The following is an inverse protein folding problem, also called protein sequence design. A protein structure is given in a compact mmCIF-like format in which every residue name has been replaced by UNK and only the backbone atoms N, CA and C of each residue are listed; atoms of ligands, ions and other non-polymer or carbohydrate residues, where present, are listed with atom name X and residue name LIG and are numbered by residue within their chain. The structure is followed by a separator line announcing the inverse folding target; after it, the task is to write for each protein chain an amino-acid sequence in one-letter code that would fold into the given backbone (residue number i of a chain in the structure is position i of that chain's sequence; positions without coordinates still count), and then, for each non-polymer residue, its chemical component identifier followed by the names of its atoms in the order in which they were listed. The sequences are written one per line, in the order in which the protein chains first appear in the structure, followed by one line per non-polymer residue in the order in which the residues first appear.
data_IF_495920496146
#
_entry.id   IF_495920496146
#
_cell.length_a   1.000
_cell.length_b   1.000
_cell.length_c   1.000
_cell.angle_alpha   90.00
_cell.angle_beta   90.00
_cell.angle_gamma   90.00
#
_symmetry.space_group_name_H-M   'P 1'
#
loop_
_entity.id
_entity.type
_entity.pdbx_description
1 polymer ?
#
# COMPACT_ATOMS: atom_id res chain seq x y z
N UNK A 1 9.40 8.80 53.05
CA UNK A 1 9.53 7.45 52.54
C UNK A 1 7.84 6.66 52.89
N UNK A 2 7.35 6.08 51.70
CA UNK A 2 7.58 6.85 50.40
C UNK A 2 6.19 6.80 49.71
N UNK A 3 6.15 7.51 48.85
CA UNK A 3 5.14 7.91 47.88
C UNK A 3 4.70 6.74 46.96
N UNK A 4 3.77 5.94 46.57
CA UNK A 4 3.95 4.70 45.31
C UNK A 4 2.57 4.20 45.25
N UNK A 5 1.56 4.83 44.97
CA UNK A 5 0.32 4.58 44.41
C UNK A 5 -0.33 5.41 43.83
N UNK A 6 -0.07 6.23 42.71
CA UNK A 6 -0.93 6.73 41.82
C UNK A 6 0.26 6.97 40.30
N UNK A 7 0.13 5.57 39.82
CA UNK A 7 0.73 5.71 38.27
C UNK A 7 -1.35 5.61 37.26
N UNK A 8 -0.94 6.60 36.51
CA UNK A 8 -1.99 6.68 35.58
C UNK A 8 -1.70 5.02 34.73
N UNK A 9 -2.32 4.60 34.68
CA UNK A 9 -2.59 3.53 33.82
C UNK A 9 -2.51 4.40 32.58
N UNK A 10 -1.43 3.74 31.92
CA UNK A 10 -0.96 4.50 30.08
C UNK A 10 -1.96 3.86 29.61
N UNK A 11 -3.20 4.73 29.12
CA UNK A 11 -3.80 4.15 27.69
C UNK A 11 -2.88 3.41 26.99
N UNK A 12 -2.54 2.36 26.58
CA UNK A 12 -2.60 1.94 25.26
C UNK A 12 -3.48 2.16 24.39
N UNK A 13 -2.94 3.37 23.95
CA UNK A 13 -3.55 4.39 22.65
C UNK A 13 -2.52 4.15 22.09
N UNK A 14 -2.92 3.14 21.09
CA UNK A 14 -1.89 3.10 19.91
C UNK A 14 -2.36 4.68 19.01
N UNK A 15 -1.08 5.02 18.82
CA UNK A 15 -1.78 6.93 18.41
C UNK A 15 -2.43 6.89 17.12
N UNK A 16 -3.82 6.76 17.28
CA UNK A 16 -4.51 6.46 15.92
C UNK A 16 -4.39 8.18 15.55
N UNK A 17 -4.44 8.44 14.37
CA UNK A 17 -3.95 9.81 13.60
C UNK A 17 -5.65 10.41 14.05
N UNK A 18 -5.32 11.38 14.60
CA UNK A 18 -6.11 11.82 14.80
C UNK A 18 -6.91 13.07 14.04
N UNK A 19 -8.43 13.35 14.07
CA UNK A 19 -8.86 14.37 13.01
C UNK A 19 -8.11 15.05 12.33
N UNK A 20 -7.16 16.05 13.48
CA UNK A 20 -6.22 16.92 12.73
C UNK A 20 -5.41 16.52 11.25
N UNK A 21 -4.73 15.15 12.04
CA UNK A 21 -3.59 14.69 10.88
C UNK A 21 -4.81 14.33 9.61
N UNK A 22 -5.54 13.76 9.16
CA UNK A 22 -6.26 13.57 8.06
C UNK A 22 -6.93 14.85 7.23
N UNK A 23 -7.34 16.11 8.02
CA UNK A 23 -7.86 17.31 7.86
C UNK A 23 -6.84 18.27 6.98
N UNK A 24 -5.45 18.04 7.53
CA UNK A 24 -4.45 18.47 6.56
C UNK A 24 -3.41 17.91 5.56
N UNK A 25 -4.20 16.74 4.86
CA UNK A 25 -4.27 15.88 3.54
C UNK A 25 -4.91 17.02 2.29
N UNK A 26 -4.71 16.63 1.06
CA UNK A 26 -5.80 17.54 0.07
C UNK A 26 -6.81 16.59 -0.16
N UNK A 27 -8.27 16.75 -0.56
CA UNK A 27 -8.87 15.54 -0.98
C UNK A 27 -9.27 14.25 -1.54
N UNK A 28 -8.02 14.54 -2.49
CA UNK A 28 -7.67 13.82 -3.12
C UNK A 28 -6.46 12.50 -2.35
N UNK A 29 -6.02 12.80 -1.94
CA UNK A 29 -5.23 12.31 -0.84
C UNK A 29 -5.72 11.69 0.42
N UNK A 30 -7.09 12.18 1.07
CA UNK A 30 -8.19 11.69 2.09
C UNK A 30 -9.05 10.74 1.54
N UNK A 31 -9.46 11.07 0.36
CA UNK A 31 -10.19 10.07 -0.68
C UNK A 31 -9.41 8.52 -0.62
N UNK A 32 -8.16 8.79 -1.49
CA UNK A 32 -7.36 7.78 -1.71
C UNK A 32 -7.36 6.95 0.13
N UNK A 33 -6.66 7.25 1.04
CA UNK A 33 -6.78 6.74 2.39
C UNK A 33 -7.82 6.08 2.51
N UNK A 34 -9.28 6.62 2.63
CA UNK A 34 -10.35 6.38 2.63
C UNK A 34 -10.91 4.85 2.27
N UNK A 35 -10.47 5.00 0.89
CA UNK A 35 -10.60 3.68 0.12
C UNK A 35 -9.61 2.73 0.33
N UNK A 36 -8.47 3.14 0.66
CA UNK A 36 -7.73 1.98 0.85
C UNK A 36 -7.63 1.77 2.20
N UNK A 37 -8.14 1.83 3.26
CA UNK A 37 -9.02 1.60 4.71
C UNK A 37 -9.74 0.64 4.33
N UNK A 38 -10.76 1.06 3.40
CA UNK A 38 -12.13 0.05 3.29
C UNK A 38 -11.89 -1.20 2.54
N UNK A 39 -10.70 -1.02 1.65
CA UNK A 39 -10.36 -2.16 0.87
C UNK A 39 -9.38 -3.21 2.36
N UNK A 40 -8.77 -2.09 3.17
CA UNK A 40 -8.15 -3.39 3.83
C UNK A 40 -8.84 -3.97 5.03
N UNK A 41 -9.99 -3.25 5.49
CA UNK A 41 -10.88 -3.61 6.49
C UNK A 41 -11.60 -5.05 5.70
N UNK A 42 -11.87 -4.85 4.27
CA UNK A 42 -12.83 -5.39 3.63
C UNK A 42 -12.10 -7.06 3.16
N UNK A 43 -11.13 -6.48 2.65
CA UNK A 43 -10.48 -7.72 1.81
C UNK A 43 -9.03 -8.25 1.81
N UNK A 44 -8.50 -7.86 3.38
CA UNK A 44 -7.26 -7.89 3.25
C UNK A 44 -7.62 -8.33 5.02
N UNK A 45 -7.60 -7.71 5.89
CA UNK A 45 -7.91 -7.97 7.09
C UNK A 45 -8.83 -9.57 7.52
N UNK A 46 -9.44 -10.11 6.62
CA UNK A 46 -10.18 -11.26 6.96
C UNK A 46 -9.23 -12.41 6.84
N UNK A 47 -8.40 -11.91 5.68
CA UNK A 47 -7.58 -13.35 5.15
C UNK A 47 -6.39 -13.05 5.46
N UNK A 48 -6.13 -12.10 6.03
CA UNK A 48 -4.22 -11.85 6.55
C UNK A 48 -3.91 -12.97 7.28
N UNK A 49 -4.46 -13.69 8.03
CA UNK A 49 -3.90 -14.64 9.31
C UNK A 49 -3.84 -16.15 9.11
N UNK A 50 -4.91 -16.15 7.73
CA UNK A 50 -4.55 -16.92 6.80
C UNK A 50 -3.53 -17.38 6.07
N UNK A 51 -3.10 -16.49 5.07
CA UNK A 51 -2.30 -16.14 4.13
C UNK A 51 -1.16 -16.57 5.13
N UNK A 52 -0.67 -15.71 6.14
CA UNK A 52 0.66 -15.64 6.76
C UNK A 52 0.78 -17.62 6.79
N UNK A 53 -0.14 -17.52 8.18
CA UNK A 53 0.06 -19.22 8.54
C UNK A 53 0.11 -20.46 7.62
N UNK A 54 -0.33 -20.15 6.60
CA UNK A 54 -0.25 -21.26 5.19
C UNK A 54 0.75 -20.80 4.19
N UNK A 55 1.31 -19.79 4.43
CA UNK A 55 2.35 -19.48 3.42
C UNK A 55 1.68 -19.25 2.13
N UNK A 56 0.45 -19.13 1.99
CA UNK A 56 -0.29 -18.79 0.75
C UNK A 56 0.03 -17.41 -0.21
N UNK A 57 0.03 -17.31 -1.40
CA UNK A 57 -0.04 -15.55 -2.00
C UNK A 57 -1.55 -15.24 -2.25
N UNK A 58 -1.20 -13.76 -1.93
CA UNK A 58 -2.61 -13.32 -1.81
C UNK A 58 -3.34 -12.65 -3.13
N UNK A 59 -3.17 -13.65 -4.28
CA UNK A 59 -3.10 -13.63 -5.67
C UNK A 59 -4.57 -12.81 -5.58
N UNK A 60 -5.39 -12.75 -5.51
CA UNK A 60 -7.26 -12.33 -5.38
C UNK A 60 -7.18 -10.86 -5.16
N UNK A 61 -6.42 -10.34 -3.47
CA UNK A 61 -6.06 -9.42 -3.48
C UNK A 61 -5.32 -8.44 -3.93
N UNK A 62 -4.35 -9.27 -4.55
CA UNK A 62 -3.18 -8.19 -5.58
C UNK A 62 -3.94 -8.03 -7.11
N UNK A 63 -4.66 -8.95 -7.52
CA UNK A 63 -5.36 -8.65 -8.49
C UNK A 63 -6.51 -7.10 -8.18
N UNK A 64 -6.95 -7.61 -7.20
CA UNK A 64 -8.36 -6.09 -6.82
C UNK A 64 -7.48 -4.81 -6.90
N UNK A 65 -6.15 -5.09 -6.18
CA UNK A 65 -5.30 -3.86 -5.90
C UNK A 65 -4.78 -3.12 -7.35
N UNK A 66 -4.87 -3.73 -7.95
CA UNK A 66 -4.49 -3.56 -9.32
C UNK A 66 -5.43 -3.08 -10.41
N UNK A 67 -6.63 -3.73 -10.29
CA UNK A 67 -7.62 -2.67 -10.31
C UNK A 67 -8.09 -1.25 -9.74
N UNK A 68 -7.52 -1.56 -8.67
CA UNK A 68 -7.52 -0.10 -7.99
C UNK A 68 -6.20 0.92 -7.57
N UNK A 69 -5.63 0.39 -8.96
CA UNK A 69 -4.20 1.12 -9.47
C UNK A 69 -3.46 1.61 -8.60
N UNK A 70 -3.14 0.28 -7.55
CA UNK A 70 -2.45 0.48 -5.88
C UNK A 70 -1.08 -0.28 -6.51
N UNK A 71 -1.34 -0.93 -7.30
CA UNK A 71 0.29 -1.68 -7.99
C UNK A 71 1.22 -0.20 -8.53
N UNK A 72 0.85 0.31 -9.19
CA UNK A 72 1.53 1.68 -9.73
C UNK A 72 1.31 2.98 -9.83
N UNK A 73 1.32 3.38 -8.19
CA UNK A 73 0.78 4.65 -7.68
C UNK A 73 1.41 5.83 -8.43
N UNK A 74 2.71 6.23 -7.87
CA UNK A 74 3.32 7.03 -8.75
C UNK A 74 3.90 6.79 -10.03
N UNK A 75 3.72 6.14 -10.85
CA UNK A 75 4.04 5.80 -12.30
C UNK A 75 2.89 6.34 -13.27
N UNK A 76 3.56 7.09 -14.24
CA UNK A 76 3.27 8.13 -15.00
C UNK A 76 1.55 7.38 -15.65
N UNK A 77 0.77 8.15 -16.25
CA UNK A 77 -0.13 7.33 -17.06
C UNK A 77 0.20 7.19 -18.24
N UNK A 78 0.75 7.20 -19.07
CA UNK A 78 1.67 7.02 -20.34
C UNK A 78 2.01 5.64 -20.04
N UNK A 79 2.59 4.84 -19.05
CA UNK A 79 2.98 3.58 -18.67
C UNK A 79 1.70 2.77 -18.01
N UNK A 80 0.37 3.05 -17.91
CA UNK A 80 -0.61 2.97 -17.36
C UNK A 80 -0.56 2.67 -15.68
N UNK A 81 0.31 3.66 -14.63
CA UNK A 81 0.05 4.32 -13.63
C UNK A 81 -0.83 5.22 -13.25
N UNK A 82 -1.15 5.47 -12.25
CA UNK A 82 -2.22 6.73 -11.64
C UNK A 82 -1.79 7.72 -11.74
N UNK A 83 0.11 8.20 -12.12
CA UNK A 83 0.15 9.26 -12.00
C UNK A 83 0.09 10.15 -10.52
N UNK A 84 0.04 9.60 -9.80
CA UNK A 84 -0.10 9.64 -8.15
C UNK A 84 1.64 10.17 -7.63
N UNK A 85 1.41 11.26 -6.49
CA UNK A 85 3.06 11.53 -5.58
C UNK A 85 3.27 10.33 -4.77
N UNK A 86 3.99 10.59 -4.41
CA UNK A 86 4.97 9.41 -3.43
C UNK A 86 4.36 9.67 -2.25
N UNK A 87 3.43 10.95 -1.32
CA UNK A 87 2.74 10.87 -0.24
C UNK A 87 0.88 10.46 -0.39
N UNK A 88 1.18 10.18 -1.92
CA UNK A 88 -0.13 8.79 -2.15
C UNK A 88 0.19 7.74 -1.87
N UNK A 89 1.69 7.25 -2.28
CA UNK A 89 1.45 6.10 -2.27
C UNK A 89 2.18 5.81 -0.78
N UNK A 90 2.76 6.28 0.20
CA UNK A 90 2.94 6.48 1.74
C UNK A 90 1.60 5.84 2.20
N UNK A 91 0.76 6.87 1.54
CA UNK A 91 -0.68 6.98 2.58
C UNK A 91 -1.22 5.28 2.33
N UNK A 92 -1.18 4.92 0.99
CA UNK A 92 -1.79 3.47 0.25
C UNK A 92 -1.43 2.63 1.00
N UNK A 93 -0.04 2.45 1.12
CA UNK A 93 0.75 1.76 1.76
C UNK A 93 0.32 1.61 3.07
N UNK A 94 0.41 2.65 3.73
CA UNK A 94 -0.06 2.62 5.47
C UNK A 94 -1.32 1.60 5.30
N UNK A 95 -1.98 2.33 4.78
CA UNK A 95 -3.61 1.55 4.90
C UNK A 95 -3.80 0.48 4.83
N UNK A 96 -2.85 0.04 3.93
CA UNK A 96 -3.02 -1.83 2.92
C UNK A 96 -2.31 -2.69 3.97
N UNK A 97 -1.00 -2.05 4.41
CA UNK A 97 -0.35 -2.75 5.18
C UNK A 97 -1.16 -2.55 7.24
N UNK A 98 -1.88 -2.04 7.25
CA UNK A 98 -2.90 -2.29 8.31
C UNK A 98 -3.71 -3.16 8.21
N UNK A 99 -4.13 -3.75 6.89
CA UNK A 99 -5.21 -4.90 6.75
C UNK A 99 -3.90 -6.75 6.53
N UNK A 100 -3.09 -5.99 6.05
CA UNK A 100 -1.49 -6.92 5.35
C UNK A 100 -0.58 -6.82 5.29
N UNK A 101 0.57 -7.19 6.27
CA UNK A 101 1.43 -6.58 6.40
C UNK A 101 2.54 -7.23 4.67
N UNK A 102 1.95 -8.22 4.46
CA UNK A 102 2.82 -9.26 3.72
C UNK A 102 2.20 -8.54 2.21
N UNK A 103 1.17 -8.24 2.11
CA UNK A 103 0.01 -7.56 0.93
C UNK A 103 1.01 -6.27 0.49
N UNK A 104 0.96 -5.46 1.63
CA UNK A 104 1.21 -3.85 1.88
C UNK A 104 2.98 -4.37 1.15
N UNK A 105 3.99 -5.20 1.84
CA UNK A 105 5.27 -6.00 1.13
C UNK A 105 5.24 -5.76 -0.36
N UNK A 106 4.26 -6.84 -0.60
CA UNK A 106 4.12 -6.86 -2.11
C UNK A 106 4.13 -6.12 -3.55
N UNK A 107 3.32 -4.72 -2.58
CA UNK A 107 2.65 -3.38 -3.02
C UNK A 107 3.93 -2.85 -3.41
N UNK A 108 4.99 -2.22 -2.01
CA UNK A 108 6.12 -1.61 -1.86
C UNK A 108 6.96 -2.17 -2.89
N UNK A 109 7.29 -2.98 -2.92
CA UNK A 109 8.30 -3.89 -4.29
C UNK A 109 7.78 -3.88 -5.45
N UNK A 110 6.56 -3.45 -6.18
CA UNK A 110 5.84 -3.60 -7.00
C UNK A 110 6.18 -2.24 -7.68
N UNK A 111 6.11 -1.10 -6.93
CA UNK A 111 6.12 0.20 -6.66
C UNK A 111 7.07 0.80 -6.57
N UNK A 112 8.28 0.71 -5.61
CA UNK A 112 9.55 1.14 -5.79
C UNK A 112 10.57 0.64 -6.18
N UNK A 113 10.92 -1.10 -5.58
CA UNK A 113 11.97 -1.61 -5.44
C UNK A 113 11.82 -1.97 -7.24
N UNK A 114 10.89 -2.41 -7.89
CA UNK A 114 10.54 -2.77 -9.27
C UNK A 114 10.20 -1.99 -10.32
N UNK A 115 9.50 -0.99 -9.86
CA UNK A 115 8.76 0.29 -11.12
C UNK A 115 9.61 1.24 -10.82
N UNK A 116 10.17 1.71 -9.53
CA UNK A 116 11.20 3.21 -9.18
C UNK A 116 11.79 3.31 -9.99
N UNK A 117 12.71 1.82 -10.09
CA UNK A 117 14.64 2.34 -10.50
C UNK A 117 13.86 2.09 -12.06
N UNK A 118 13.55 1.53 -12.66
CA UNK A 118 12.66 1.33 -14.54
C UNK A 118 12.37 2.52 -15.03
N UNK A 119 11.60 3.58 -13.87
CA UNK A 119 11.04 4.49 -14.59
C UNK A 119 12.11 5.81 -14.75
N UNK A 120 13.14 5.54 -13.42
CA UNK A 120 13.96 6.68 -13.19
C UNK A 120 15.42 6.38 -14.21
N UNK A 121 15.69 5.17 -14.10
CA UNK A 121 17.18 5.07 -15.10
C UNK A 121 16.76 4.22 -16.27
N UNK A 122 15.60 3.43 -16.72
CA UNK A 122 15.19 3.02 -17.81
C UNK A 122 15.19 3.73 -19.11
N UNK A 123 15.72 3.36 -20.08
CA UNK A 123 15.58 3.95 -21.38
C UNK A 123 14.03 3.95 -21.89
N UNK A 124 13.61 4.56 -22.74
CA UNK A 124 12.11 3.79 -23.25
C UNK A 124 11.42 2.94 -23.20
N UNK A 125 12.27 2.13 -24.67
CA UNK A 125 12.08 1.31 -24.86
C UNK A 125 11.84 0.11 -23.51
N UNK A 126 12.81 0.14 -22.58
CA UNK A 126 12.98 -0.30 -21.19
C UNK A 126 11.40 -0.10 -20.25
N UNK A 127 11.22 0.98 -20.35
CA UNK A 127 10.12 1.41 -19.64
C UNK A 127 8.60 1.00 -20.17
N UNK A 128 8.51 0.84 -21.44
CA UNK A 128 7.43 0.25 -22.39
C UNK A 128 7.56 -1.37 -21.94
N UNK A 129 8.35 -1.87 -22.21
CA UNK A 129 8.75 -3.16 -22.24
C UNK A 129 8.50 -3.57 -20.25
N UNK A 130 8.91 -3.27 -19.49
CA UNK A 130 9.24 -3.79 -18.41
C UNK A 130 8.11 -2.98 -17.34
N UNK A 131 7.62 -1.72 -17.35
CA UNK A 131 6.50 -0.82 -16.36
C UNK A 131 5.10 -1.28 -17.38
N UNK A 132 4.85 -1.06 -18.31
CA UNK A 132 3.25 -1.14 -18.64
C UNK A 132 2.76 -2.48 -18.02
N UNK A 133 3.51 -3.98 -17.97
CA UNK A 133 3.03 -4.76 -17.96
C UNK A 133 2.32 -5.41 -16.36
N UNK A 134 3.11 -4.30 -15.54
CA UNK A 134 2.94 -4.92 -13.78
C UNK A 134 2.02 -3.52 -13.39
N UNK A 135 2.07 -2.46 -14.28
CA UNK A 135 1.00 -1.66 -13.30
C UNK A 135 -0.38 -2.23 -13.06
N UNK A 136 -0.76 -3.47 -13.64
CA UNK A 136 -2.35 -3.66 -13.65
C UNK A 136 -2.70 -4.98 -12.56
N UNK A 137 -1.42 -5.42 -11.77
CA UNK A 137 -1.82 -6.08 -10.93
C UNK A 137 -1.37 -7.66 -11.66
N UNK A 138 -1.91 -8.02 -13.00
CA UNK A 138 -1.85 -9.27 -13.80
C UNK A 138 -0.26 -10.02 -13.76
N UNK A 139 0.92 -8.79 -13.48
CA UNK A 139 2.17 -9.51 -13.21
C UNK A 139 2.45 -8.58 -12.12
N UNK A 140 3.38 -9.06 -10.89
CA UNK A 140 4.25 -8.44 -10.45
C UNK A 140 5.40 -9.16 -10.17
N UNK A 141 6.20 -8.13 -9.64
CA UNK A 141 7.90 -8.15 -9.77
C UNK A 141 7.91 -10.04 -8.80
N UNK A 142 8.80 -11.02 -9.78
CA UNK A 142 8.87 -11.97 -9.13
C UNK A 142 7.90 -13.03 -9.53
N UNK A 143 6.61 -12.62 -10.22
CA UNK A 143 5.98 -13.82 -11.05
C UNK A 143 5.07 -13.66 -11.63
N UNK A 144 4.61 -14.76 -12.50
CA UNK A 144 3.36 -14.87 -13.18
C UNK A 144 2.69 -15.76 -11.93
N UNK A 145 1.56 -15.42 -11.85
CA UNK A 145 1.02 -16.16 -10.95
C UNK A 145 -0.35 -16.11 -11.17
#
# INVERSE_FOLDING_TARGET
MALFKIFPRFATGVLQRGIASLSGLSETHQMLQQTCRDFAEGELKPVAAKIDREHLYPQEQIKKMGELGLMAVAIPEEYGGTGLDYLAYAIAMEEISRGCASTGVIMSVNNSLYLGPLLYWGTEEQKQKYITPFTTGERVCYGNF
#
